data_IF_347275593963
#
_entry.id   IF_347275593963
#
_cell.length_a   1.000
_cell.length_b   1.000
_cell.length_c   1.000
_cell.angle_alpha   90.00
_cell.angle_beta   90.00
_cell.angle_gamma   90.00
#
_symmetry.space_group_name_H-M   'P 1'
#
loop_
_entity.id
_entity.type
_entity.pdbx_description
1 polymer ?
#
# COMPACT_ATOMS: atom_id res chain seq x y z
N UNK A 1 22.43 -5.97 -11.83
CA UNK A 1 21.10 -6.05 -11.40
C UNK A 1 20.85 -4.66 -11.26
N UNK A 2 19.51 -4.07 -11.39
CA UNK A 2 18.48 -2.90 -11.20
C UNK A 2 18.46 -3.44 -9.44
N UNK A 3 19.01 -2.41 -9.08
CA UNK A 3 18.66 -2.48 -7.39
C UNK A 3 17.14 -2.11 -7.44
N UNK A 4 16.68 -3.03 -6.62
CA UNK A 4 15.33 -3.08 -5.84
C UNK A 4 14.71 -1.48 -4.83
N UNK A 5 14.17 -0.59 -5.80
CA UNK A 5 14.10 0.58 -4.49
C UNK A 5 13.02 0.19 -3.77
N UNK A 6 13.39 0.63 -2.24
CA UNK A 6 12.76 0.92 -0.90
C UNK A 6 11.57 2.00 -1.01
N UNK A 7 10.44 1.86 -1.25
CA UNK A 7 9.44 2.80 -1.19
C UNK A 7 8.65 3.26 0.17
N UNK A 8 8.86 4.20 1.25
CA UNK A 8 8.45 4.46 2.38
C UNK A 8 7.53 5.32 2.73
N UNK A 9 6.64 5.39 3.42
CA UNK A 9 5.11 6.11 3.90
C UNK A 9 6.10 7.36 4.53
N UNK A 10 5.20 8.49 4.00
CA UNK A 10 5.44 9.41 4.60
C UNK A 10 3.86 10.46 4.74
N UNK A 11 3.23 10.44 6.82
CA UNK A 11 2.68 11.29 6.58
C UNK A 11 2.44 12.71 7.35
N UNK A 12 3.89 12.80 8.06
CA UNK A 12 4.42 13.85 8.05
C UNK A 12 5.93 14.49 8.14
N UNK A 13 6.42 15.35 8.53
CA UNK A 13 7.68 15.71 8.20
C UNK A 13 8.67 14.74 9.18
N UNK A 14 8.44 14.91 10.27
CA UNK A 14 9.07 13.68 11.32
C UNK A 14 9.11 12.32 10.78
N UNK A 15 8.28 11.53 10.02
CA UNK A 15 8.05 10.09 9.32
C UNK A 15 8.77 10.54 7.92
N UNK A 16 9.21 11.74 7.64
CA UNK A 16 10.02 12.26 6.39
C UNK A 16 11.70 11.53 6.96
N UNK A 17 11.62 12.28 7.69
CA UNK A 17 13.34 12.42 8.40
C UNK A 17 13.28 10.67 8.97
N UNK A 18 12.50 10.72 9.43
CA UNK A 18 12.95 9.18 10.02
C UNK A 18 13.19 7.74 8.73
N UNK A 19 12.15 7.88 8.03
CA UNK A 19 12.00 7.37 6.66
C UNK A 19 13.48 7.43 5.88
N UNK A 20 14.07 8.84 5.51
CA UNK A 20 15.48 9.03 4.88
C UNK A 20 16.05 8.46 6.18
N UNK A 21 16.22 8.57 7.09
CA UNK A 21 17.08 8.15 8.08
C UNK A 21 17.35 6.64 8.21
N UNK A 22 16.35 5.71 8.00
CA UNK A 22 16.13 4.60 7.67
C UNK A 22 16.97 3.84 6.30
N UNK A 23 17.08 4.77 5.32
CA UNK A 23 17.84 4.65 4.33
C UNK A 23 16.87 4.38 3.25
N UNK A 24 15.27 5.01 2.98
CA UNK A 24 14.92 4.92 1.92
C UNK A 24 15.24 5.46 0.68
N UNK A 25 14.67 4.70 -0.66
CA UNK A 25 15.19 5.34 -1.55
C UNK A 25 14.09 6.50 -2.21
N UNK A 26 12.95 6.05 -2.01
CA UNK A 26 11.68 7.02 -2.50
C UNK A 26 10.82 6.85 -1.23
N UNK A 27 10.13 7.86 -1.72
CA UNK A 27 8.73 8.49 -0.66
C UNK A 27 7.33 8.03 -1.24
N UNK A 28 6.29 7.92 -0.65
CA UNK A 28 5.06 8.62 -1.37
C UNK A 28 4.02 8.74 0.07
N UNK A 29 3.52 9.76 -0.51
CA UNK A 29 2.42 10.80 0.50
C UNK A 29 1.62 10.83 -0.13
N UNK A 30 0.62 11.97 0.43
CA UNK A 30 -0.66 12.14 0.30
C UNK A 30 -0.92 13.62 0.20
N UNK A 31 -1.67 14.28 -0.61
CA UNK A 31 -2.34 15.68 -0.32
C UNK A 31 -3.63 15.24 0.73
N UNK A 32 -3.83 16.25 1.31
CA UNK A 32 -5.28 16.64 2.25
C UNK A 32 -6.82 15.82 1.38
N UNK A 33 -6.66 15.99 0.04
CA UNK A 33 -7.45 15.60 -0.95
C UNK A 33 -7.32 14.69 -2.10
N UNK A 34 -8.25 14.16 -2.79
CA UNK A 34 -8.18 12.77 -3.60
C UNK A 34 -6.93 11.52 -2.93
N UNK A 35 -6.66 11.75 -1.54
CA UNK A 35 -5.78 10.39 -1.32
C UNK A 35 -6.69 9.54 -0.41
N UNK A 36 -6.57 8.30 -0.64
CA UNK A 36 -7.30 7.17 -0.14
C UNK A 36 -6.75 6.93 1.74
N UNK A 37 -6.15 8.29 2.36
CA UNK A 37 -5.88 8.30 3.89
C UNK A 37 -5.99 9.39 4.31
N UNK A 38 -7.78 9.91 4.28
CA UNK A 38 -8.26 11.63 4.23
C UNK A 38 -8.31 11.78 5.85
N UNK A 39 -7.96 10.59 6.76
CA UNK A 39 -7.41 10.68 8.37
C UNK A 39 -6.12 10.69 8.64
N UNK A 40 -5.33 10.35 7.87
CA UNK A 40 -4.25 10.85 8.03
C UNK A 40 -3.66 12.55 8.17
N UNK A 41 -2.76 12.77 9.05
CA UNK A 41 -1.84 13.68 8.82
C UNK A 41 -1.32 14.09 7.17
N UNK A 42 -2.00 14.99 6.47
CA UNK A 42 -1.69 14.80 5.10
C UNK A 42 -0.92 16.37 4.40
N UNK A 43 -0.15 16.27 3.65
CA UNK A 43 0.20 17.50 2.93
C UNK A 43 -0.60 18.69 2.22
N UNK A 44 -0.98 19.67 2.17
CA UNK A 44 -1.53 20.44 1.18
C UNK A 44 -0.53 20.91 -0.04
N UNK A 45 -1.64 21.36 -0.66
CA UNK A 45 -0.73 21.72 -2.60
C UNK A 45 0.26 22.75 -2.17
N UNK A 46 -0.05 23.36 -0.68
CA UNK A 46 0.79 24.98 -0.20
C UNK A 46 1.73 24.68 0.22
N UNK A 47 2.34 23.43 0.90
CA UNK A 47 3.82 23.27 1.35
C UNK A 47 4.10 21.85 0.87
N UNK A 48 3.52 21.30 0.02
CA UNK A 48 3.85 19.96 -0.40
C UNK A 48 5.51 20.40 -1.24
N UNK A 49 5.42 21.58 -1.95
CA UNK A 49 6.76 21.72 -2.81
C UNK A 49 8.23 21.80 -1.08
N UNK A 50 7.64 22.01 -0.57
CA UNK A 50 9.08 22.10 0.93
C UNK A 50 9.45 20.68 0.55
N UNK A 51 8.42 19.83 0.73
CA UNK A 51 8.89 18.33 0.86
C UNK A 51 9.87 17.78 -0.65
N UNK A 52 8.91 18.42 -1.54
CA UNK A 52 9.40 17.65 -2.70
C UNK A 52 11.19 18.39 -3.46
N UNK A 53 11.36 19.60 -2.50
CA UNK A 53 12.50 19.90 -2.89
C UNK A 53 13.74 19.35 -1.64
N UNK A 54 12.78 19.17 -0.53
CA UNK A 54 13.90 18.23 0.85
C UNK A 54 14.20 17.04 -0.02
N UNK A 55 12.91 16.38 -0.48
CA UNK A 55 13.70 14.84 -1.13
C UNK A 55 14.73 14.80 -2.16
N UNK A 56 14.54 16.04 -3.17
CA UNK A 56 15.62 15.91 -4.32
C UNK A 56 16.68 16.44 -4.09
N UNK A 57 16.70 17.39 -2.62
CA UNK A 57 18.12 17.84 -2.30
C UNK A 57 19.12 16.58 -1.68
N UNK A 58 18.43 15.38 -1.22
CA UNK A 58 18.79 13.94 -0.77
C UNK A 58 19.09 12.88 -1.88
N UNK A 59 18.52 14.06 -3.09
CA UNK A 59 18.63 12.70 -4.55
C UNK A 59 17.95 11.84 -4.28
N UNK A 60 16.55 11.65 -3.25
CA UNK A 60 15.46 10.92 -3.74
C UNK A 60 14.30 11.13 -4.57
N UNK A 61 13.43 10.10 -4.87
CA UNK A 61 12.41 10.41 -5.40
C UNK A 61 11.16 10.63 -4.49
N UNK A 62 10.19 10.98 -5.32
CA UNK A 62 8.67 11.66 -4.51
C UNK A 62 7.47 10.79 -5.51
N UNK A 63 6.54 10.59 -4.77
CA UNK A 63 5.22 9.74 -5.60
C UNK A 63 3.74 10.39 -4.43
N UNK A 64 3.11 11.17 -5.34
CA UNK A 64 2.22 11.85 -4.81
C UNK A 64 0.72 10.37 -4.73
N UNK A 65 0.35 10.47 -3.53
CA UNK A 65 -1.04 9.76 -4.29
C UNK A 65 -2.73 10.23 -4.43
N UNK A 66 -2.98 10.48 -5.57
CA UNK A 66 -4.38 11.06 -6.02
C UNK A 66 -5.26 9.70 -6.16
N UNK A 67 -5.05 8.81 -5.17
CA UNK A 67 -5.54 7.10 -5.52
C UNK A 67 -7.11 7.10 -5.04
N UNK A 68 -8.08 7.88 -5.52
CA UNK A 68 -9.44 7.55 -5.23
C UNK A 68 -10.17 7.81 -6.56
N UNK A 69 -11.45 7.29 -6.54
CA UNK A 69 -11.72 7.79 -8.10
C UNK A 69 -12.97 9.12 -7.81
N UNK A 70 -12.40 9.79 -9.00
CA UNK A 70 -12.86 11.23 -8.99
C UNK A 70 -14.11 11.56 -9.52
N UNK A 71 -14.93 12.08 -9.29
CA UNK A 71 -16.31 12.75 -9.49
C UNK A 71 -16.02 14.26 -10.56
N UNK A 72 -17.01 13.97 -11.52
CA UNK A 72 -16.73 14.61 -12.81
C UNK A 72 -16.79 16.14 -11.86
N UNK A 73 -17.71 16.57 -10.64
CA UNK A 73 -17.60 18.08 -9.95
C UNK A 73 -15.98 18.32 -9.48
N UNK A 74 -15.47 17.26 -9.45
CA UNK A 74 -13.95 17.22 -8.69
C UNK A 74 -12.91 17.19 -9.50
N UNK A 75 -12.74 16.84 -11.28
CA UNK A 75 -11.90 16.63 -11.91
C UNK A 75 -11.62 17.79 -12.23
N UNK A 76 -11.81 19.47 -12.52
CA UNK A 76 -11.40 20.33 -12.80
C UNK A 76 -10.14 20.41 -11.71
N UNK A 77 -10.56 20.74 -10.82
CA UNK A 77 -9.36 20.72 -9.49
C UNK A 77 -8.73 19.83 -9.40
N UNK A 78 -8.76 17.95 -9.53
CA UNK A 78 -7.94 17.41 -9.24
C UNK A 78 -7.09 17.73 -10.67
N UNK A 79 -7.03 17.60 -11.65
CA UNK A 79 -6.95 18.51 -12.94
C UNK A 79 -5.69 19.27 -12.65
N UNK A 80 -6.16 20.80 -11.93
CA UNK A 80 -4.94 21.74 -11.04
C UNK A 80 -4.42 21.23 -10.51
N UNK A 81 -4.26 20.14 -9.43
CA UNK A 81 -3.16 19.70 -9.07
C UNK A 81 -2.56 18.81 -9.52
N UNK A 82 -2.66 17.86 -10.72
CA UNK A 82 -1.81 17.18 -11.18
C UNK A 82 -0.93 18.55 -11.65
N UNK A 83 -0.94 19.81 -12.38
CA UNK A 83 -0.39 20.33 -12.99
C UNK A 83 0.52 21.17 -11.96
N UNK A 84 -0.05 21.53 -10.95
CA UNK A 84 0.72 22.30 -9.66
C UNK A 84 1.77 20.96 -9.40
N UNK A 85 1.80 19.63 -9.66
CA UNK A 85 2.70 18.98 -9.08
C UNK A 85 3.60 18.51 -9.98
N UNK A 86 3.12 18.51 -11.37
CA UNK A 86 4.21 18.79 -11.98
C UNK A 86 4.95 19.88 -12.55
N UNK A 87 4.79 21.01 -12.05
CA UNK A 87 5.47 22.16 -11.78
C UNK A 87 6.48 22.24 -10.73
N UNK A 88 6.14 21.38 -9.71
CA UNK A 88 6.74 21.48 -8.30
C UNK A 88 7.81 20.55 -8.75
N UNK A 89 7.71 19.75 -9.34
CA UNK A 89 8.84 18.50 -9.95
C UNK A 89 8.51 17.01 -9.21
N UNK A 90 7.26 17.07 -8.82
CA UNK A 90 6.76 15.83 -8.49
C UNK A 90 7.32 14.29 -9.41
N UNK A 91 8.39 13.12 -9.10
CA UNK A 91 8.67 12.37 -9.73
C UNK A 91 7.00 10.96 -10.26
N UNK A 92 6.40 11.32 -9.97
CA UNK A 92 5.05 10.60 -10.55
C UNK A 92 3.83 10.86 -9.32
N UNK A 93 2.96 10.29 -10.07
CA UNK A 93 1.56 9.73 -9.31
C UNK A 93 1.32 8.59 -9.16
N UNK A 94 0.38 8.38 -7.82
CA UNK A 94 -0.37 7.22 -7.71
C UNK A 94 -1.53 7.12 -7.60
N UNK A 95 -2.08 6.58 -8.68
CA UNK A 95 -3.70 6.99 -9.52
C UNK A 95 -4.74 5.62 -9.24
N UNK A 96 -5.95 6.15 -9.34
CA UNK A 96 -6.71 4.37 -9.50
C UNK A 96 -7.91 4.73 -10.55
N UNK A 97 -8.08 6.41 -11.08
CA UNK A 97 -9.15 6.37 -11.76
C UNK A 97 -8.06 6.29 -13.17
N UNK A 98 -9.22 5.79 -14.74
CA UNK A 98 -8.56 5.38 -15.65
C UNK A 98 -9.18 6.63 -16.37
N UNK A 99 -10.37 7.01 -16.29
CA UNK A 99 -10.53 8.62 -16.95
C UNK A 99 -9.32 9.22 -16.65
N UNK A 100 -9.19 9.60 -15.09
CA UNK A 100 -8.47 10.59 -14.62
C UNK A 100 -7.02 10.48 -15.05
N UNK A 101 -6.61 9.09 -15.45
CA UNK A 101 -4.99 8.54 -15.76
C UNK A 101 -5.35 9.35 -17.48
N UNK A 102 -6.13 8.97 -18.07
CA UNK A 102 -6.40 9.04 -19.64
C UNK A 102 -5.78 10.77 -19.53
N UNK A 103 -7.06 11.84 -19.00
CA UNK A 103 -6.87 12.90 -18.93
C UNK A 103 -5.28 13.26 -18.77
N UNK A 104 -4.49 12.91 -17.70
CA UNK A 104 -3.37 13.64 -17.15
C UNK A 104 -2.26 12.92 -18.68
N UNK A 105 -2.72 11.89 -19.33
CA UNK A 105 -1.48 11.54 -20.15
C UNK A 105 -1.68 12.36 -21.17
N UNK A 106 -2.74 13.12 -21.43
CA UNK A 106 -3.00 13.98 -22.42
C UNK A 106 -2.55 15.15 -22.02
N UNK A 107 -2.90 15.87 -20.93
CA UNK A 107 -2.22 17.37 -20.52
C UNK A 107 -0.95 17.12 -19.85
N UNK A 108 -0.33 16.38 -19.49
CA UNK A 108 0.85 16.28 -18.60
C UNK A 108 1.10 14.84 -19.08
N UNK A 109 2.08 14.93 -20.72
CA UNK A 109 2.12 13.73 -20.73
C UNK A 109 3.96 12.93 -20.13
N UNK A 110 4.39 14.01 -19.78
CA UNK A 110 5.84 14.09 -18.52
C UNK A 110 5.16 13.00 -16.98
N UNK A 111 3.96 13.16 -17.11
CA UNK A 111 4.40 12.70 -15.51
C UNK A 111 3.97 11.20 -15.11
N UNK A 112 5.20 10.94 -14.93
CA UNK A 112 4.94 9.24 -14.31
C UNK A 112 3.45 8.94 -13.58
N UNK A 113 3.41 7.82 -13.93
CA UNK A 113 1.42 7.39 -13.61
C UNK A 113 1.59 6.12 -13.09
N UNK A 114 1.62 5.76 -11.27
CA UNK A 114 1.71 4.69 -11.08
C UNK A 114 0.32 3.76 -10.80
N UNK A 115 -0.11 2.81 -11.26
CA UNK A 115 -1.58 2.04 -11.08
C UNK A 115 -1.40 1.83 -9.49
N UNK A 116 -2.29 2.30 -8.57
CA UNK A 116 -2.85 2.17 -7.02
C UNK A 116 -3.26 0.51 -6.69
N UNK A 117 -2.53 0.22 -6.09
CA UNK A 117 -3.34 -0.77 -5.21
C UNK A 117 -4.86 -0.84 -5.09
N UNK A 118 -5.43 0.10 -5.52
CA UNK A 118 -7.23 0.60 -5.01
C UNK A 118 -7.77 -0.20 -6.55
N UNK A 119 -6.84 -0.11 -7.41
CA UNK A 119 -7.59 -0.81 -8.92
C UNK A 119 -7.53 -2.50 -8.65
N UNK A 120 -7.01 -3.12 -8.00
CA UNK A 120 -7.45 -4.43 -7.24
C UNK A 120 -6.71 -5.46 -8.20
N UNK A 121 -5.26 -4.85 -8.60
CA UNK A 121 -4.73 -5.63 -9.72
C UNK A 121 -4.21 -7.09 -8.66
N UNK A 122 -4.63 -8.37 -9.44
CA UNK A 122 -4.18 -9.22 -8.62
C UNK A 122 -3.68 -10.60 -9.69
N UNK A 123 -3.39 -10.47 -10.79
CA UNK A 123 -3.25 -11.25 -11.84
C UNK A 123 -2.65 -10.76 -13.05
N UNK A 124 -2.17 -11.92 -13.46
CA UNK A 124 -1.23 -11.19 -14.95
C UNK A 124 -2.12 -10.80 -15.86
N UNK A 125 -3.63 -10.34 -16.10
CA UNK A 125 -3.80 -9.99 -17.61
C UNK A 125 -4.57 -8.90 -17.46
N UNK A 126 -4.93 -8.33 -15.56
CA UNK A 126 -4.81 -7.36 -15.67
C UNK A 126 -3.67 -6.45 -15.56
N UNK A 127 -2.69 -6.79 -14.78
CA UNK A 127 -1.33 -6.41 -14.92
C UNK A 127 -1.00 -6.10 -16.29
N UNK A 128 -1.12 -6.74 -17.10
CA UNK A 128 -1.15 -6.30 -18.70
C UNK A 128 -1.89 -5.63 -19.18
N UNK A 129 -2.91 -5.78 -18.70
CA UNK A 129 -3.63 -4.47 -19.30
C UNK A 129 -3.55 -3.20 -18.90
N UNK A 130 -3.09 -2.92 -18.30
CA UNK A 130 -2.85 -1.88 -17.17
C UNK A 130 -1.47 -1.21 -17.82
N UNK A 131 -0.63 -1.60 -18.43
CA UNK A 131 0.62 -1.92 -18.72
C UNK A 131 0.66 -1.59 -20.27
N UNK A 132 -0.53 -2.12 -21.00
CA UNK A 132 -1.03 -1.85 -21.95
C UNK A 132 -1.28 -0.67 -22.41
N UNK A 133 -2.04 0.09 -21.19
CA UNK A 133 -2.67 1.79 -21.05
C UNK A 133 -1.52 2.76 -21.15
N UNK A 134 -0.35 2.18 -20.57
CA UNK A 134 0.79 3.23 -20.46
C UNK A 134 1.12 3.17 -18.73
N UNK A 135 0.53 2.76 -18.04
CA UNK A 135 1.30 2.95 -17.14
C UNK A 135 2.85 2.71 -16.68
N UNK A 136 3.05 3.13 -15.73
CA UNK A 136 5.06 3.37 -15.74
C UNK A 136 5.34 2.47 -14.92
N UNK A 137 4.55 2.22 -13.81
CA UNK A 137 4.55 1.24 -12.44
C UNK A 137 3.31 0.76 -11.96
N UNK A 138 2.81 -0.68 -11.88
CA UNK A 138 1.92 -1.13 -10.96
C UNK A 138 2.10 -2.10 -9.78
N UNK A 139 1.53 -1.16 -8.83
CA UNK A 139 1.32 -1.66 -7.67
C UNK A 139 0.12 -2.73 -7.32
N UNK A 140 0.59 -3.93 -6.96
CA UNK A 140 -0.65 -5.09 -7.28
C UNK A 140 -0.93 -5.10 -5.85
N UNK A 141 -2.09 -6.01 -5.99
CA UNK A 141 -2.77 -6.01 -4.60
C UNK A 141 -1.87 -6.66 -3.60
N UNK A 142 -2.32 -6.56 -2.62
CA UNK A 142 -1.71 -7.27 -1.27
C UNK A 142 -1.85 -9.10 -1.46
N UNK A 143 -2.94 -9.27 -1.63
CA UNK A 143 -3.70 -10.50 -1.75
C UNK A 143 -3.20 -11.46 -2.91
N UNK A 144 -2.38 -10.81 -3.60
CA UNK A 144 -1.63 -11.36 -4.66
C UNK A 144 -0.57 -12.75 -4.27
N UNK A 145 -0.74 -13.94 -5.11
CA UNK A 145 0.47 -14.97 -4.41
C UNK A 145 1.29 -14.73 -5.74
N UNK A 146 2.33 -15.21 -4.66
CA UNK A 146 3.68 -15.09 -4.97
C UNK A 146 4.01 -15.68 -6.97
N UNK A 147 3.30 -16.82 -7.12
CA UNK A 147 3.17 -17.22 -8.23
C UNK A 147 2.98 -16.30 -9.66
N UNK A 148 1.67 -15.49 -9.23
CA UNK A 148 1.07 -14.26 -10.02
C UNK A 148 2.03 -13.13 -10.11
N UNK A 149 2.88 -12.63 -9.23
CA UNK A 149 3.56 -11.81 -8.82
C UNK A 149 5.07 -12.64 -9.65
N UNK A 150 5.66 -13.46 -10.01
CA UNK A 150 6.74 -14.08 -10.95
C UNK A 150 6.10 -13.87 -12.48
N UNK A 151 4.80 -14.24 -12.91
CA UNK A 151 4.34 -13.78 -13.88
C UNK A 151 4.25 -12.70 -14.24
N UNK A 152 3.73 -11.60 -13.30
CA UNK A 152 3.33 -10.18 -13.53
C UNK A 152 4.47 -9.35 -13.73
N UNK A 153 6.11 -9.89 -13.25
CA UNK A 153 7.36 -9.53 -13.32
C UNK A 153 7.89 -9.54 -14.34
N UNK A 154 7.47 -10.32 -15.33
CA UNK A 154 7.93 -10.92 -16.79
C UNK A 154 7.25 -9.85 -17.93
N UNK A 155 6.45 -8.65 -17.66
CA UNK A 155 5.77 -7.34 -18.32
C UNK A 155 7.23 -6.79 -17.84
N UNK A 156 6.94 -6.13 -19.39
CA UNK A 156 7.71 -4.33 -19.47
C UNK A 156 7.39 -3.24 -18.37
N UNK A 157 6.42 -3.27 -17.44
CA UNK A 157 6.05 -2.25 -16.82
C UNK A 157 6.72 -2.63 -15.19
N UNK A 158 7.11 -1.25 -14.78
CA UNK A 158 7.42 -1.73 -12.94
C UNK A 158 6.61 -2.18 -12.30
N UNK A 159 7.20 -3.17 -11.53
CA UNK A 159 6.24 -3.73 -10.34
C UNK A 159 6.71 -3.38 -9.23
N UNK A 160 5.53 -2.98 -8.47
CA UNK A 160 5.76 -3.06 -6.90
C UNK A 160 4.38 -3.41 -6.03
N UNK A 161 5.36 -3.83 -4.90
CA UNK A 161 4.95 -5.18 -4.15
C UNK A 161 5.03 -4.48 -2.42
N UNK A 162 3.74 -4.87 -1.61
CA UNK A 162 4.05 -4.11 -0.69
C UNK A 162 4.47 -5.48 0.14
N UNK A 163 5.38 -4.95 1.17
CA UNK A 163 6.06 -6.31 2.16
C UNK A 163 6.42 -5.66 3.44
N UNK A 164 5.06 -5.46 4.04
CA UNK A 164 5.04 -4.84 5.23
C UNK A 164 4.00 -3.74 5.50
N UNK A 165 3.44 -4.35 7.01
CA UNK A 165 2.60 -3.14 7.66
C UNK A 165 0.89 -4.06 7.24
N UNK A 166 0.03 -3.41 7.21
CA UNK A 166 -1.66 -3.48 7.83
C UNK A 166 -1.92 -4.25 6.18
N UNK A 167 -2.72 -5.19 6.77
CA UNK A 167 -3.32 -5.63 5.79
C UNK A 167 -4.50 -5.29 6.29
N UNK A 168 -5.45 -5.75 5.07
CA UNK A 168 -7.23 -5.42 4.77
C UNK A 168 -7.93 -6.81 4.72
N UNK A 169 -8.99 -7.29 5.29
CA UNK A 169 -9.81 -7.98 5.15
C UNK A 169 -10.27 -8.24 3.98
N UNK A 170 -10.66 -7.52 3.32
CA UNK A 170 -11.24 -7.50 1.91
C UNK A 170 -10.58 -6.82 0.98
N UNK A 171 -10.62 -7.56 -0.89
CA UNK A 171 -9.63 -7.45 -1.52
C UNK A 171 -9.22 -6.07 -1.76
N UNK A 172 -7.62 -5.70 -1.95
CA UNK A 172 -7.61 -4.14 -2.39
C UNK A 172 -8.61 -3.58 -3.01
N UNK A 173 -8.93 -2.09 -2.51
CA UNK A 173 -9.63 -0.85 -3.22
C UNK A 173 -11.13 -1.41 -3.51
N UNK A 174 -11.91 -2.12 -2.78
CA UNK A 174 -13.09 -3.17 -3.12
C UNK A 174 -14.23 -3.37 -1.91
N UNK A 175 -13.52 -2.74 -0.64
CA UNK A 175 -14.23 -2.96 0.58
C UNK A 175 -15.39 -1.88 0.33
N UNK A 176 -16.85 -2.52 0.99
CA UNK A 176 -17.83 -1.29 1.45
C UNK A 176 -18.28 -1.63 2.26
N UNK A 177 -17.97 -1.87 3.61
CA UNK A 177 -17.79 -2.15 4.97
C UNK A 177 -18.38 -0.76 5.54
N UNK A 178 -18.00 0.03 5.36
CA UNK A 178 -17.88 1.50 6.46
C UNK A 178 -18.66 2.39 5.30
N UNK A 179 -19.49 2.00 3.93
CA UNK A 179 -20.71 2.59 3.68
C UNK A 179 -21.47 1.95 3.87
N UNK A 180 -21.97 0.50 4.43
CA UNK A 180 -23.23 0.15 4.71
C UNK A 180 -23.18 0.45 6.22
N UNK A 181 -21.75 0.16 7.01
CA UNK A 181 -22.28 1.16 8.63
C UNK A 181 -22.08 1.95 8.99
N UNK A 182 -21.98 3.24 7.85
CA UNK A 182 -21.46 4.85 8.40
C UNK A 182 -21.98 5.84 7.18
N UNK A 183 -22.01 5.36 5.92
CA UNK A 183 -22.30 6.06 5.27
C UNK A 183 -21.01 6.43 4.42
N UNK A 184 -19.53 6.14 5.00
CA UNK A 184 -18.58 6.43 4.51
C UNK A 184 -18.07 5.56 3.51
N UNK A 185 -17.08 6.54 2.42
CA UNK A 185 -16.63 5.20 1.35
C UNK A 185 -15.10 5.19 1.93
N UNK A 186 -15.07 4.03 1.73
CA UNK A 186 -13.52 3.26 2.22
C UNK A 186 -12.39 3.39 1.21
N UNK A 187 -12.79 3.52 -0.09
CA UNK A 187 -12.26 3.74 -1.07
C UNK A 187 -11.63 5.08 -1.97
N UNK A 188 -12.59 6.07 -1.04
CA UNK A 188 -11.91 7.50 -0.79
C UNK A 188 -11.70 7.74 0.42
N UNK A 189 -10.86 7.19 1.18
CA UNK A 189 -9.78 7.58 1.98
C UNK A 189 -10.64 7.60 3.34
N UNK A 190 -12.31 7.24 3.61
CA UNK A 190 -12.87 7.22 4.75
C UNK A 190 -13.23 6.51 5.42
N UNK A 191 -12.10 4.81 5.57
CA UNK A 191 -13.04 3.93 6.05
C UNK A 191 -12.71 4.10 7.51
N UNK A 192 -13.53 4.05 8.16
CA UNK A 192 -14.10 3.85 9.82
C UNK A 192 -13.31 2.47 10.39
N UNK A 193 -13.11 1.49 9.83
CA UNK A 193 -11.87 0.13 10.46
C UNK A 193 -13.39 -0.24 10.81
N UNK A 194 -14.10 -1.15 10.51
CA UNK A 194 -15.42 -2.03 10.87
C UNK A 194 -14.72 -3.29 11.26
N UNK A 195 -13.70 -3.71 10.01
CA UNK A 195 -13.32 -5.11 10.35
C UNK A 195 -12.17 -5.12 11.50
N UNK A 196 -12.08 -4.15 12.49
CA UNK A 196 -11.39 -4.17 13.71
C UNK A 196 -12.02 -3.54 15.23
N UNK A 197 -13.50 -3.97 14.70
CA UNK A 197 -13.96 -4.48 15.83
C UNK A 197 -14.60 -5.73 16.35
N UNK A 198 -14.86 -6.22 17.42
CA UNK A 198 -15.14 -7.21 18.17
C UNK A 198 -17.04 -7.52 17.79
N UNK A 199 -16.99 -8.75 16.91
CA UNK A 199 -18.08 -9.69 16.35
C UNK A 199 -18.51 -11.10 17.46
N UNK A 200 -19.43 -10.96 17.31
CA UNK A 200 -19.58 -12.00 17.79
C UNK A 200 -20.33 -13.09 16.22
N UNK A 201 -19.47 -14.63 16.31
CA UNK A 201 -19.84 -15.49 15.27
C UNK A 201 -20.85 -15.88 15.92
N UNK A 202 -22.19 -16.21 15.45
CA UNK A 202 -23.64 -17.13 15.80
C UNK A 202 -23.93 -18.08 14.55
N UNK A 203 -23.98 -19.50 15.11
CA UNK A 203 -24.14 -20.37 14.47
C UNK A 203 -25.27 -21.59 15.04
N UNK A 204 -26.25 -21.70 14.68
CA UNK A 204 -27.38 -22.53 15.07
C UNK A 204 -28.08 -21.87 16.77
N UNK A 205 -27.84 -20.92 16.41
CA UNK A 205 -28.37 -19.92 17.11
C UNK A 205 -27.37 -19.51 18.93
N UNK A 206 -26.38 -20.53 19.05
CA UNK A 206 -25.13 -20.46 19.25
C UNK A 206 -23.98 -19.34 18.97
N UNK A 207 -23.11 -18.96 20.23
CA UNK A 207 -22.20 -18.16 20.47
C UNK A 207 -20.99 -18.43 19.95
N UNK A 208 -20.52 -18.87 18.55
CA UNK A 208 -19.54 -19.57 18.39
C UNK A 208 -17.95 -19.03 18.71
N UNK A 209 -17.68 -17.62 18.29
CA UNK A 209 -17.33 -16.58 18.55
C UNK A 209 -17.43 -15.40 19.12
N UNK A 210 -16.46 -14.73 20.06
CA UNK A 210 -17.01 -13.31 20.37
C UNK A 210 -15.06 -12.83 20.91
N UNK A 211 -14.97 -12.59 19.20
CA UNK A 211 -13.47 -11.85 19.41
C UNK A 211 -13.50 -10.56 18.31
N UNK A 212 -12.15 -10.37 17.55
CA UNK A 212 -11.98 -9.52 16.83
C UNK A 212 -11.91 -10.25 15.50
N UNK A 213 -12.62 -10.59 14.93
CA UNK A 213 -13.01 -12.01 14.11
C UNK A 213 -12.26 -11.73 12.35
N UNK A 214 -12.59 -10.44 12.15
CA UNK A 214 -11.96 -9.92 10.80
C UNK A 214 -11.06 -9.12 11.01
N UNK A 215 -10.03 -8.92 12.15
CA UNK A 215 -8.58 -8.65 12.31
C UNK A 215 -7.77 -9.30 11.74
N UNK A 216 -7.05 -8.67 10.66
CA UNK A 216 -6.04 -8.89 10.21
C UNK A 216 -4.57 -9.04 10.92
N UNK A 217 -3.75 -10.11 10.90
CA UNK A 217 -2.58 -9.38 11.15
C UNK A 217 -1.64 -8.71 9.90
N UNK A 218 -0.68 -8.01 10.31
CA UNK A 218 0.11 -7.38 9.79
C UNK A 218 0.97 -8.15 8.72
N UNK A 219 1.16 -7.31 7.38
CA UNK A 219 2.33 -8.42 6.45
C UNK A 219 3.69 -7.90 7.58
N UNK A 220 4.58 -8.95 6.99
CA UNK A 220 5.88 -8.80 7.09
C UNK A 220 6.68 -10.35 6.14
N UNK A 221 7.44 -9.95 5.38
CA UNK A 221 7.68 -11.03 3.95
C UNK A 221 9.49 -10.56 4.16
N UNK A 222 9.77 -10.18 5.66
CA UNK A 222 11.42 -10.03 5.67
C UNK A 222 12.42 -11.25 5.50
N UNK A 223 11.87 -12.36 6.07
CA UNK A 223 12.29 -13.31 5.92
C UNK A 223 12.05 -14.29 4.27
N UNK A 224 11.09 -13.76 3.49
CA UNK A 224 11.23 -14.28 2.61
C UNK A 224 11.60 -13.25 1.32
N UNK A 225 12.37 -12.39 1.56
CA UNK A 225 12.75 -10.91 0.33
C UNK A 225 13.87 -11.54 -0.23
N UNK A 226 14.73 -12.68 -0.38
CA UNK A 226 15.33 -13.05 -1.42
C UNK A 226 14.60 -13.90 -2.29
N UNK A 227 13.21 -14.78 -1.86
CA UNK A 227 12.60 -15.18 -3.25
C UNK A 227 12.01 -13.53 -4.05
N UNK A 228 11.48 -12.53 -3.43
CA UNK A 228 10.97 -11.32 -4.21
C UNK A 228 12.29 -11.03 -4.98
N UNK A 229 13.47 -10.73 -4.82
CA UNK A 229 14.48 -10.12 -5.24
C UNK A 229 15.36 -10.90 -6.66
N UNK A 230 15.41 -12.32 -6.42
CA UNK A 230 15.21 -13.52 -7.28
C UNK A 230 14.33 -12.88 -8.53
N UNK A 231 12.80 -12.20 -8.13
CA UNK A 231 11.88 -12.60 -9.23
C UNK A 231 12.11 -11.08 -10.22
N UNK A 232 12.92 -10.15 -9.34
CA UNK A 232 13.05 -8.73 -9.95
C UNK A 232 12.22 -8.27 -9.81
N UNK A 233 11.55 -7.78 -8.88
CA UNK A 233 10.39 -6.61 -8.25
C UNK A 233 11.29 -5.63 -8.35
N UNK A 234 10.67 -4.04 -9.20
CA UNK A 234 11.43 -2.93 -8.90
C UNK A 234 11.31 -2.53 -7.80
N UNK A 235 10.33 -2.58 -6.80
CA UNK A 235 9.95 -1.86 -5.64
C UNK A 235 9.50 -2.26 -4.62
N UNK A 236 9.98 -2.31 -3.71
CA UNK A 236 8.99 -2.87 -2.50
C UNK A 236 8.25 -1.81 -1.71
N UNK A 237 7.48 -1.88 -1.38
CA UNK A 237 6.47 -0.74 -0.19
C UNK A 237 5.94 -1.18 0.90
N UNK A 238 6.71 0.03 1.97
CA UNK A 238 6.37 -0.15 3.48
C UNK A 238 4.69 0.66 3.18
N UNK A 239 3.44 0.13 3.65
CA UNK A 239 2.48 0.42 4.90
C UNK A 239 3.02 1.30 5.79
N UNK A 240 2.32 2.13 6.21
CA UNK A 240 2.88 3.21 7.49
C UNK A 240 1.90 4.29 7.54
N UNK A 241 1.40 4.95 6.43
CA UNK A 241 1.60 6.59 6.72
C UNK A 241 0.41 7.01 7.86
N UNK A 242 -0.01 6.44 8.82
CA UNK A 242 -1.11 6.53 10.07
C UNK A 242 -0.07 5.48 11.07
N UNK A 243 1.19 5.39 11.36
CA UNK A 243 2.20 5.12 12.25
C UNK A 243 2.66 6.03 12.91
N UNK A 244 3.68 5.82 13.44
CA UNK A 244 4.91 6.90 14.12
C UNK A 244 6.41 6.64 13.39
N UNK A 245 6.78 7.43 13.37
CA UNK A 245 8.35 7.94 13.06
C UNK A 245 9.27 6.53 12.99
N UNK A 246 8.91 6.68 14.58
CA UNK A 246 9.78 4.92 15.18
C UNK A 246 9.43 3.45 14.33
N UNK A 247 7.98 3.84 13.78
CA UNK A 247 7.62 2.19 12.99
C UNK A 247 8.69 2.42 11.95
N UNK A 248 8.28 3.65 10.97
CA UNK A 248 8.61 3.80 9.68
C UNK A 248 10.09 3.79 9.48
N UNK A 249 10.81 4.23 10.78
CA UNK A 249 12.60 4.22 10.74
C UNK A 249 12.85 2.72 10.89
N UNK A 250 12.58 1.71 11.32
CA UNK A 250 12.46 0.54 12.44
C UNK A 250 12.25 -0.31 10.96
N UNK A 251 10.61 -0.29 10.12
CA UNK A 251 10.59 -1.29 8.95
C UNK A 251 11.80 -0.77 7.97
N UNK A 252 12.20 0.28 7.79
CA UNK A 252 12.66 0.60 6.56
C UNK A 252 14.27 0.59 6.25
N UNK A 253 14.47 0.79 8.11
CA UNK A 253 15.88 0.17 8.24
C UNK A 253 16.41 -1.42 7.77
N UNK A 254 15.58 -2.13 8.47
CA UNK A 254 15.55 -3.64 8.43
C UNK A 254 15.35 -3.96 7.19
N UNK A 255 14.65 -3.27 6.17
CA UNK A 255 14.30 -3.91 4.72
C UNK A 255 15.67 -3.47 3.90
N UNK A 256 16.09 -2.51 4.31
CA UNK A 256 17.60 -2.25 4.07
C UNK A 256 18.56 -3.04 3.80
N UNK A 257 18.67 -3.20 5.28
CA UNK A 257 19.44 -4.15 5.91
C UNK A 257 19.68 -5.46 5.37
N UNK A 258 18.31 -6.11 5.42
CA UNK A 258 17.67 -7.23 4.35
C UNK A 258 18.60 -7.64 3.21
N UNK A 259 17.90 -6.29 2.59
CA UNK A 259 18.12 -6.17 1.01
C UNK A 259 19.59 -6.35 0.69
N UNK A 260 20.68 -5.59 1.67
CA UNK A 260 22.24 -5.01 0.93
C UNK A 260 23.16 -5.99 2.10
N UNK A 261 22.72 -6.46 3.13
CA UNK A 261 23.59 -6.79 4.54
C UNK A 261 23.17 -8.64 4.40
N UNK A 262 22.01 -8.83 3.81
CA UNK A 262 21.31 -9.99 4.34
C UNK A 262 21.37 -10.40 6.15
N UNK A 263 21.10 -9.04 6.30
CA UNK A 263 21.25 -9.33 8.23
C UNK A 263 19.73 -8.01 8.41
N UNK A 264 18.83 -8.29 9.57
CA UNK A 264 17.72 -8.01 10.07
C UNK A 264 17.70 -8.06 11.84
N UNK A 265 16.45 -6.94 12.12
CA UNK A 265 16.38 -7.31 13.60
C UNK A 265 15.14 -7.59 14.07
N UNK A 266 14.24 -9.14 14.00
CA UNK A 266 13.12 -9.73 13.92
C UNK A 266 12.30 -8.89 15.26
N UNK A 267 13.47 -8.61 16.12
CA UNK A 267 13.10 -8.05 17.48
C UNK A 267 12.58 -6.83 17.57
N UNK A 268 13.07 -5.80 17.18
CA UNK A 268 12.59 -4.51 16.79
C UNK A 268 11.69 -4.49 16.23
N UNK A 269 11.19 -5.12 14.77
CA UNK A 269 9.82 -5.08 13.93
C UNK A 269 8.74 -5.53 15.09
N UNK A 270 8.97 -6.94 15.95
CA UNK A 270 8.07 -7.20 17.15
C UNK A 270 7.95 -6.34 18.05
N UNK A 271 8.82 -5.43 18.39
CA UNK A 271 8.35 -4.44 19.48
C UNK A 271 7.73 -2.80 18.52
N UNK A 272 7.85 -3.47 17.43
CA UNK A 272 6.77 -1.93 16.95
C UNK A 272 5.62 -2.39 16.69
N UNK A 273 5.03 -1.38 16.72
CA UNK A 273 3.22 -1.08 16.51
C UNK A 273 2.70 -2.19 15.68
N UNK A 274 2.46 -3.37 16.10
CA UNK A 274 1.92 -4.55 15.47
C UNK A 274 0.90 -5.27 15.70
N UNK A 275 0.33 -6.15 14.90
CA UNK A 275 -0.94 -6.74 15.67
C UNK A 275 -0.73 -8.38 14.94
N UNK A 276 0.74 -8.67 15.07
CA UNK A 276 1.12 -9.68 14.87
C UNK A 276 1.74 -10.26 13.48
N UNK A 277 2.72 -11.10 13.30
CA UNK A 277 2.37 -10.65 12.00
C UNK A 277 2.46 -12.09 10.63
N UNK A 278 1.95 -11.65 9.44
CA UNK A 278 1.92 -12.66 8.99
C UNK A 278 2.53 -12.81 7.21
N UNK A 279 3.22 -13.65 6.65
CA UNK A 279 3.43 -13.66 5.34
C UNK A 279 2.30 -13.42 4.37
N UNK A 280 1.16 -13.74 4.57
CA UNK A 280 0.14 -13.49 4.46
C UNK A 280 -0.64 -14.03 3.12
N UNK A 281 -1.05 -13.62 2.09
CA UNK A 281 -1.40 -14.03 0.92
C UNK A 281 -0.06 -14.29 0.03
N UNK A 282 0.81 -13.72 -0.47
CA UNK A 282 2.22 -13.38 -1.20
C UNK A 282 2.55 -15.22 -0.88
N UNK A 283 2.66 -15.59 0.06
CA UNK A 283 3.63 -17.18 -0.24
C UNK A 283 2.82 -17.94 0.34
N UNK A 284 1.43 -17.82 0.46
CA UNK A 284 0.10 -19.14 0.20
C UNK A 284 0.68 -19.76 1.37
N UNK A 285 0.26 -20.00 2.35
CA UNK A 285 0.60 -20.36 3.38
C UNK A 285 -0.82 -20.59 4.19
N UNK A 286 -1.19 -21.40 5.14
CA UNK A 286 -2.16 -22.08 5.96
C UNK A 286 -3.37 -20.88 6.18
N UNK A 287 -4.65 -21.57 6.58
CA UNK A 287 -6.27 -21.19 7.54
C UNK A 287 -5.76 -20.15 8.58
N UNK A 288 -4.35 -20.33 9.00
CA UNK A 288 -4.30 -19.95 10.86
C UNK A 288 -4.23 -18.51 10.90
N UNK A 289 -3.50 -17.89 9.60
CA UNK A 289 -2.93 -16.98 9.61
C UNK A 289 -3.80 -15.69 9.03
N UNK A 290 -5.03 -15.52 9.04
CA UNK A 290 -5.64 -14.27 8.70
C UNK A 290 -6.31 -13.81 9.59
N UNK A 291 -7.13 -14.63 10.80
CA UNK A 291 -7.90 -14.10 11.89
C UNK A 291 -6.85 -13.98 12.92
N UNK A 292 -6.74 -13.34 13.75
CA UNK A 292 -6.28 -13.31 15.15
C UNK A 292 -7.07 -14.60 16.12
N UNK A 293 -6.31 -15.65 16.11
CA UNK A 293 -6.66 -17.00 17.39
C UNK A 293 -8.27 -17.61 16.63
N UNK A 294 -8.82 -17.66 16.02
CA UNK A 294 -10.31 -18.17 15.69
C UNK A 294 -10.49 -19.81 15.24
N UNK A 295 -9.70 -19.99 14.07
CA UNK A 295 -10.02 -21.10 13.24
C UNK A 295 -9.85 -22.60 13.87
N UNK A 296 -8.89 -22.13 15.11
CA UNK A 296 -8.78 -23.76 15.43
C UNK A 296 -9.36 -24.40 15.91
N UNK A 297 -10.37 -23.94 16.81
CA UNK A 297 -12.00 -24.78 17.26
C UNK A 297 -12.77 -24.61 16.68
N UNK A 298 -12.83 -24.12 15.33
CA UNK A 298 -13.80 -24.48 14.70
C UNK A 298 -13.60 -25.93 13.67
N UNK A 299 -14.24 -26.48 14.16
CA UNK A 299 -14.31 -27.91 12.99
C UNK A 299 -15.16 -27.33 11.83
N UNK A 300 -15.57 -26.31 11.68
CA UNK A 300 -16.69 -26.17 10.87
C UNK A 300 -16.33 -26.24 8.84
N UNK A 301 -14.83 -26.00 8.94
CA UNK A 301 -13.98 -25.85 7.72
C UNK A 301 -13.84 -27.06 6.57
N UNK A 302 -14.04 -28.28 7.34
CA UNK A 302 -14.19 -29.35 6.80
C UNK A 302 -15.74 -30.05 6.06
N UNK A 303 -16.43 -29.15 5.89
CA UNK A 303 -17.72 -29.29 5.38
C UNK A 303 -18.01 -28.32 4.63
N UNK A 304 -17.35 -27.17 3.69
CA UNK A 304 -17.94 -26.65 3.00
C UNK A 304 -16.65 -26.36 2.19
#
# INVERSE_FOLDING_TARGET
MTKTEVLAPVGNFDMFYASLSGGADSFYLSLDEFGARAYAENFTIENIKEVIDLVHLFGKRIFITMNTLIKDSEMKKAISYVEKLYEYGTDGLIIQDIGFFSIIKDKVPGMQLHASTQMAVREYYGAKYLASLGFDRIVIARETPIEEIRKIASLSCQLEVFVHGSLCVSYSGECLMSSFYGGRSANRGRCAGPCRQKYQLIADDKVIADDYILNMKDLNVIDNMDELLEIGIDCIKIEGRMKTPEYVYTAVSNYKSQIYEKSYSYNDLIDSSNRGYTNGFIFGQNKEYIALKMIENIGLLEKY
#
